data_IF_523662307643
#
_entry.id   IF_523662307643
#
_cell.length_a   1.000
_cell.length_b   1.000
_cell.length_c   1.000
_cell.angle_alpha   90.00
_cell.angle_beta   90.00
_cell.angle_gamma   90.00
#
_symmetry.space_group_name_H-M   'P 1'
#
loop_
_entity.id
_entity.type
_entity.pdbx_description
1 polymer ?
#
# COMPACT_ATOMS: atom_id res chain seq x y z
N UNK A 1 8.42 -16.05 17.42
CA UNK A 1 8.81 -14.55 18.34
C UNK A 1 8.19 -13.70 17.17
N UNK A 2 7.23 -12.70 17.67
CA UNK A 2 6.87 -11.58 17.11
C UNK A 2 8.21 -10.71 16.68
N UNK A 3 8.50 -10.40 16.91
CA UNK A 3 10.29 -10.07 16.41
C UNK A 3 10.41 -10.30 15.06
N UNK A 4 10.24 -11.81 14.67
CA UNK A 4 10.30 -11.99 13.36
C UNK A 4 9.40 -11.85 12.26
N UNK A 5 8.35 -11.41 12.32
CA UNK A 5 7.52 -11.19 11.78
C UNK A 5 7.64 -9.57 11.44
N UNK A 6 7.61 -8.69 12.43
CA UNK A 6 7.99 -7.13 12.32
C UNK A 6 9.32 -7.09 11.92
N UNK A 7 10.40 -7.80 11.59
CA UNK A 7 11.90 -7.82 11.18
C UNK A 7 11.61 -7.83 9.57
N UNK A 8 10.72 -9.46 9.59
CA UNK A 8 10.23 -9.37 8.01
C UNK A 8 9.20 -8.35 7.07
N UNK A 9 8.72 -7.53 7.90
CA UNK A 9 8.06 -6.40 7.33
C UNK A 9 8.95 -5.23 7.12
N UNK A 10 9.57 -5.28 7.92
CA UNK A 10 10.69 -4.04 7.92
C UNK A 10 11.55 -4.28 6.86
N UNK A 11 12.19 -5.63 6.51
CA UNK A 11 12.73 -5.82 5.84
C UNK A 11 11.98 -5.80 4.36
N UNK A 12 10.62 -5.99 4.08
CA UNK A 12 10.11 -5.93 3.13
C UNK A 12 10.24 -4.17 2.53
N UNK A 13 9.60 -3.94 3.35
CA UNK A 13 8.71 -1.99 3.50
C UNK A 13 10.47 -1.11 3.02
N UNK A 14 11.81 -1.64 3.64
CA UNK A 14 12.95 -1.18 3.23
C UNK A 14 13.59 -1.47 1.50
N UNK A 15 13.55 -2.52 1.32
CA UNK A 15 13.35 -3.12 -0.01
C UNK A 15 12.52 -2.34 -0.88
N UNK A 16 11.16 -2.35 -0.34
CA UNK A 16 10.18 -1.72 -1.60
C UNK A 16 10.22 -0.51 -1.72
N UNK A 17 11.18 0.55 -0.44
CA UNK A 17 11.23 1.68 -0.66
C UNK A 17 12.19 2.11 -1.61
N UNK A 18 12.89 1.40 -1.42
CA UNK A 18 14.55 1.71 -1.92
C UNK A 18 13.82 1.29 -3.46
N UNK A 19 13.44 0.72 -3.89
CA UNK A 19 12.83 -0.02 -5.54
C UNK A 19 12.24 1.45 -6.12
N UNK A 20 10.96 1.80 -5.09
CA UNK A 20 10.14 2.79 -5.26
C UNK A 20 11.04 4.49 -5.71
N UNK A 21 12.06 4.46 -5.32
CA UNK A 21 12.81 5.60 -5.09
C UNK A 21 13.71 5.25 -6.63
N UNK A 22 14.34 4.42 -6.50
CA UNK A 22 15.18 4.26 -7.84
C UNK A 22 14.10 3.87 -9.26
N UNK A 23 13.24 3.68 -8.95
CA UNK A 23 11.90 3.98 -10.31
C UNK A 23 11.54 5.44 -10.28
N UNK A 24 11.06 5.98 -9.63
CA UNK A 24 11.17 7.52 -9.28
C UNK A 24 12.41 8.43 -10.35
N UNK A 25 13.60 7.94 -9.55
CA UNK A 25 14.78 8.46 -10.42
C UNK A 25 14.61 8.50 -11.67
N UNK A 26 14.42 7.09 -12.28
CA UNK A 26 14.62 6.97 -13.59
C UNK A 26 13.64 7.45 -14.23
N UNK A 27 12.15 7.19 -13.57
CA UNK A 27 11.27 8.02 -14.29
C UNK A 27 11.24 9.69 -14.23
N UNK A 28 12.13 10.46 -13.87
CA UNK A 28 12.78 11.56 -13.36
C UNK A 28 11.48 12.54 -12.84
N UNK A 29 11.20 11.61 -11.67
CA UNK A 29 10.13 12.68 -10.30
C UNK A 29 11.05 11.67 -9.31
N UNK A 30 10.48 13.33 -8.58
CA UNK A 30 11.35 13.43 -7.21
C UNK A 30 10.56 12.65 -5.82
N UNK A 31 9.75 11.63 -6.40
CA UNK A 31 8.94 10.96 -5.34
C UNK A 31 9.28 9.76 -5.61
N UNK A 32 8.73 9.12 -4.38
CA UNK A 32 8.79 7.41 -4.37
C UNK A 32 7.44 7.05 -5.41
N UNK A 33 7.97 6.40 -6.25
CA UNK A 33 6.86 5.86 -7.14
C UNK A 33 6.32 3.47 -6.42
N UNK A 34 5.57 3.97 -6.15
CA UNK A 34 4.81 2.69 -5.42
C UNK A 34 5.69 1.76 -4.90
N UNK A 35 6.52 2.12 -3.99
CA UNK A 35 7.36 1.36 -3.08
C UNK A 35 6.70 0.48 -2.07
N UNK A 36 5.99 0.84 -1.25
CA UNK A 36 4.54 0.40 -0.87
C UNK A 36 4.09 -0.95 -1.37
N UNK A 37 3.14 -0.57 -2.40
CA UNK A 37 3.41 -1.71 -3.50
C UNK A 37 4.40 -3.20 -3.50
N UNK A 38 5.41 -1.99 -4.12
CA UNK A 38 6.33 -3.27 -3.95
C UNK A 38 6.88 -4.29 -2.91
N UNK A 39 6.17 -3.25 -1.89
CA UNK A 39 6.98 -4.41 -0.34
C UNK A 39 6.34 -5.27 -0.25
N UNK A 40 4.49 -4.80 -0.48
CA UNK A 40 3.65 -5.65 -0.61
C UNK A 40 3.48 -6.81 -1.16
N UNK A 41 3.92 -6.86 -2.57
CA UNK A 41 3.86 -8.01 -3.41
C UNK A 41 5.18 -8.55 -2.56
N UNK A 42 6.01 -8.33 -2.44
CA UNK A 42 7.69 -9.17 -1.72
C UNK A 42 7.39 -9.64 -0.44
N UNK A 43 6.76 -8.77 0.20
CA UNK A 43 6.03 -9.63 1.18
C UNK A 43 5.01 -11.18 0.96
N UNK A 44 4.16 -10.69 -0.04
CA UNK A 44 3.52 -12.14 -0.41
C UNK A 44 3.83 -12.82 -0.69
N UNK A 45 5.24 -12.71 -1.91
CA UNK A 45 5.84 -13.67 -2.47
C UNK A 45 6.85 -14.10 -1.07
N UNK A 46 7.25 -13.72 -0.30
CA UNK A 46 8.34 -14.27 0.81
C UNK A 46 7.49 -15.46 1.38
N UNK A 47 6.32 -14.86 1.60
CA UNK A 47 5.09 -15.20 2.66
C UNK A 47 4.81 -16.90 1.59
N UNK A 48 4.07 -16.75 0.45
CA UNK A 48 3.70 -17.97 -0.13
C UNK A 48 4.80 -18.98 -0.57
N UNK A 49 6.20 -18.46 -1.14
CA UNK A 49 7.80 -19.35 -1.54
C UNK A 49 8.26 -20.15 -0.10
N UNK A 50 7.94 -19.64 0.99
CA UNK A 50 8.19 -20.05 2.14
C UNK A 50 7.37 -21.61 2.56
N UNK A 51 7.11 -22.45 1.23
CA UNK A 51 6.26 -23.20 1.63
C UNK A 51 6.11 -24.35 2.66
N UNK A 52 4.79 -25.78 2.35
CA UNK A 52 4.57 -26.61 3.68
C UNK A 52 5.49 -26.59 4.54
N UNK A 53 6.72 -26.72 4.88
CA UNK A 53 7.76 -27.13 5.78
C UNK A 53 8.05 -26.30 6.98
N UNK A 54 7.61 -24.82 6.18
CA UNK A 54 7.90 -23.32 6.88
C UNK A 54 6.34 -22.60 6.70
N UNK A 55 5.18 -23.33 7.23
CA UNK A 55 4.30 -22.73 8.11
C UNK A 55 4.54 -21.76 8.88
N UNK A 56 4.69 -20.47 8.64
CA UNK A 56 5.07 -19.35 9.65
C UNK A 56 4.38 -19.73 10.77
N UNK A 57 5.83 -20.10 11.74
CA UNK A 57 4.89 -20.33 13.26
C UNK A 57 4.10 -19.43 13.91
N UNK A 58 3.38 -19.93 14.20
CA UNK A 58 2.49 -19.05 15.22
C UNK A 58 2.60 -17.65 15.61
N UNK A 59 3.56 -17.60 16.12
CA UNK A 59 4.51 -16.16 16.24
C UNK A 59 4.92 -15.47 15.68
N UNK A 60 4.97 -15.92 14.38
CA UNK A 60 5.32 -14.77 13.08
C UNK A 60 4.12 -14.26 12.48
N UNK A 61 3.07 -14.99 12.11
CA UNK A 61 2.23 -14.52 12.51
C UNK A 61 1.03 -13.48 12.86
N UNK A 62 1.69 -13.52 14.57
CA UNK A 62 1.45 -12.40 16.02
C UNK A 62 2.42 -11.26 15.59
N UNK A 63 3.38 -11.38 14.73
CA UNK A 63 3.74 -9.71 13.98
C UNK A 63 2.92 -8.96 13.49
N UNK A 64 2.89 -9.69 12.10
CA UNK A 64 2.07 -9.03 11.53
C UNK A 64 0.83 -8.43 11.59
N UNK A 65 0.07 -9.18 12.47
CA UNK A 65 -0.93 -9.07 13.42
C UNK A 65 -1.02 -8.00 14.30
N UNK A 66 0.13 -7.90 15.26
CA UNK A 66 0.15 -6.58 16.00
C UNK A 66 0.40 -5.52 15.03
N UNK A 67 1.13 -5.44 14.06
CA UNK A 67 1.04 -4.26 12.96
C UNK A 67 -0.59 -3.69 12.23
N UNK A 68 -1.09 -5.16 12.27
CA UNK A 68 -2.39 -4.73 11.91
C UNK A 68 -3.41 -3.89 12.66
N UNK A 69 -2.89 -4.17 14.37
CA UNK A 69 -3.97 -3.83 15.01
C UNK A 69 -3.51 -2.41 15.38
N UNK A 70 -2.08 -1.63 14.54
CA UNK A 70 -1.76 -0.19 15.29
C UNK A 70 -2.17 0.34 13.66
N UNK A 71 -2.88 -0.46 12.83
CA UNK A 71 -3.16 0.32 11.63
C UNK A 71 -4.05 1.24 12.06
N UNK A 72 -5.08 1.53 12.41
CA UNK A 72 -6.16 2.29 13.20
C UNK A 72 -5.30 3.78 14.03
N UNK A 73 -4.83 3.38 14.88
CA UNK A 73 -3.82 4.19 15.11
C UNK A 73 -2.84 5.16 14.22
N UNK A 74 -1.88 4.60 13.21
CA UNK A 74 -1.31 5.00 12.00
C UNK A 74 -1.72 6.24 11.49
N UNK A 75 -2.93 5.64 10.62
CA UNK A 75 -4.04 6.67 10.12
C UNK A 75 -4.29 7.24 10.80
N UNK A 76 -4.55 7.14 11.79
CA UNK A 76 -5.48 8.66 12.78
C UNK A 76 -4.10 9.86 12.80
N UNK A 77 -2.70 9.13 13.06
CA UNK A 77 -1.65 10.28 13.38
C UNK A 77 -1.34 10.72 11.87
N UNK A 78 -1.47 9.83 10.98
CA UNK A 78 -1.42 10.41 9.48
C UNK A 78 -2.49 11.12 8.85
N UNK A 79 -3.65 11.20 9.43
CA UNK A 79 -4.83 12.05 9.18
C UNK A 79 -4.61 13.28 9.80
N UNK A 80 -4.12 13.67 11.00
CA UNK A 80 -3.99 14.80 12.32
C UNK A 80 -2.82 15.54 11.75
N UNK A 81 -1.72 15.15 10.70
CA UNK A 81 -1.05 15.78 10.33
C UNK A 81 -1.17 16.66 8.84
N UNK A 82 -2.79 16.58 8.27
CA UNK A 82 -3.18 16.86 6.93
C UNK A 82 -3.61 18.26 7.13
N UNK A 83 -3.36 19.72 6.44
CA UNK A 83 -3.17 21.00 6.25
C UNK A 83 -4.75 21.08 6.07
N UNK A 84 -6.09 20.75 7.20
CA UNK A 84 -6.91 21.11 6.80
C UNK A 84 -7.44 22.79 6.64
N UNK A 85 -6.55 23.22 7.33
CA UNK A 85 -6.71 25.20 6.88
C UNK A 85 -6.34 25.41 5.26
N UNK A 86 -5.24 24.82 4.94
CA UNK A 86 -4.67 25.06 3.60
C UNK A 86 -6.21 24.39 2.34
N UNK A 87 -6.48 23.65 2.68
CA UNK A 87 -7.53 22.62 2.19
C UNK A 87 -8.49 23.54 1.75
N UNK A 88 -9.09 24.33 3.09
CA UNK A 88 -10.50 25.11 2.69
C UNK A 88 -10.29 26.92 2.08
N UNK A 89 -8.97 26.91 2.27
CA UNK A 89 -8.49 28.45 1.57
C UNK A 89 -8.21 28.42 0.54
N UNK A 90 -7.93 27.02 -0.31
CA UNK A 90 -7.76 26.55 -1.34
C UNK A 90 -8.91 26.98 -2.22
N UNK A 91 -10.40 27.15 -1.49
CA UNK A 91 -11.78 28.01 -2.17
C UNK A 91 -12.69 26.55 -3.00
N UNK A 92 -13.15 26.82 -3.51
CA UNK A 92 -14.29 25.94 -4.65
C UNK A 92 -13.80 24.99 -5.22
N UNK A 93 -12.32 25.63 -6.12
CA UNK A 93 -11.50 24.96 -6.90
C UNK A 93 -11.02 23.38 -6.28
N UNK A 94 -10.70 23.50 -4.71
CA UNK A 94 -10.24 22.70 -3.95
C UNK A 94 -10.63 21.28 -4.03
N UNK A 95 -11.99 22.16 -3.36
CA UNK A 95 -13.20 20.94 -3.40
C UNK A 95 -13.75 20.12 -4.26
N UNK A 96 -13.77 20.31 -5.55
CA UNK A 96 -14.24 20.27 -6.91
C UNK A 96 -12.98 19.20 -7.05
N UNK A 97 -11.81 19.94 -7.51
CA UNK A 97 -10.87 18.76 -8.13
C UNK A 97 -10.55 17.70 -6.81
N UNK A 98 -10.97 17.89 -5.72
CA UNK A 98 -11.12 16.56 -4.87
C UNK A 98 -12.13 15.15 -5.31
N UNK A 99 -13.13 16.33 -4.74
CA UNK A 99 -14.33 15.31 -5.20
C UNK A 99 -14.63 14.51 -6.63
N UNK A 100 -13.99 15.44 -7.90
CA UNK A 100 -13.84 15.02 -9.01
C UNK A 100 -13.08 13.84 -9.60
N UNK A 101 -11.89 13.58 -8.59
CA UNK A 101 -10.48 12.86 -8.65
C UNK A 101 -10.86 11.97 -7.90
N UNK A 102 -11.69 11.83 -6.81
CA UNK A 102 -12.48 11.02 -6.16
C UNK A 102 -13.49 9.94 -6.79
N UNK A 103 -14.47 10.59 -7.71
CA UNK A 103 -15.69 10.14 -8.66
C UNK A 103 -14.93 9.59 -9.80
N UNK A 104 -13.96 10.41 -10.35
CA UNK A 104 -13.16 9.30 -11.32
C UNK A 104 -12.59 7.91 -11.04
N UNK A 105 -11.77 8.06 -10.09
CA UNK A 105 -11.41 6.69 -9.41
C UNK A 105 -12.49 5.55 -9.32
N UNK A 106 -13.60 6.29 -8.59
CA UNK A 106 -14.60 5.10 -8.32
C UNK A 106 -15.00 4.64 -9.34
N UNK A 107 -15.84 5.13 -10.80
CA UNK A 107 -15.34 5.45 -12.16
C UNK A 107 -14.84 4.47 -12.79
N UNK A 108 -13.80 4.39 -12.16
CA UNK A 108 -12.52 3.30 -13.11
C UNK A 108 -12.99 1.84 -12.35
N UNK A 109 -13.19 1.99 -11.09
CA UNK A 109 -13.17 0.24 -10.39
C UNK A 109 -14.14 -0.57 -11.46
N UNK A 110 -15.17 -0.23 -12.13
CA UNK A 110 -16.52 -1.31 -12.75
C UNK A 110 -15.53 -1.23 -13.99
N UNK A 111 -14.58 -0.40 -14.48
CA UNK A 111 -13.96 -0.50 -15.79
C UNK A 111 -12.67 -2.04 -15.60
N UNK A 112 -11.83 -1.64 -14.61
CA UNK A 112 -11.06 -2.35 -14.13
C UNK A 112 -11.23 -4.09 -13.89
N UNK A 113 -12.66 -3.75 -13.21
CA UNK A 113 -13.46 -5.25 -13.04
C UNK A 113 -13.58 -5.77 -14.09
N UNK A 114 -14.24 -5.19 -15.31
CA UNK A 114 -14.60 -5.90 -16.40
C UNK A 114 -13.13 -6.66 -17.25
N UNK A 115 -12.44 -5.46 -17.14
CA UNK A 115 -11.00 -6.37 -17.86
C UNK A 115 -10.60 -7.63 -17.14
N UNK A 116 -10.73 -7.64 -15.77
CA UNK A 116 -10.58 -8.94 -15.27
C UNK A 116 -11.42 -9.70 -15.13
N UNK A 117 -12.47 -9.65 -15.60
CA UNK A 117 -13.35 -10.78 -15.39
C UNK A 117 -13.51 -11.57 -16.99
N UNK A 118 -13.26 -10.68 -17.95
CA UNK A 118 -12.64 -11.30 -19.44
C UNK A 118 -11.60 -11.81 -19.69
N UNK A 119 -10.18 -12.21 -18.47
CA UNK A 119 -9.41 -13.25 -18.31
C UNK A 119 -9.82 -14.39 -17.71
N UNK A 120 -10.75 -14.36 -16.98
CA UNK A 120 -11.01 -16.14 -16.32
C UNK A 120 -12.32 -16.83 -17.21
N UNK A 121 -12.61 -16.22 -18.49
CA UNK A 121 -13.66 -16.75 -19.10
C UNK A 121 -12.99 -17.29 -20.27
N UNK A 122 -11.59 -17.69 -20.11
CA UNK A 122 -10.41 -17.51 -21.40
C UNK A 122 -9.72 -19.14 -20.89
N UNK A 123 -9.74 -19.80 -20.15
CA UNK A 123 -9.36 -20.91 -19.44
C UNK A 123 -10.07 -21.76 -19.56
#
# INVERSE_FOLDING_TARGET
MVIYGVALLAFCMLVGVLAGEVLGAMIGVQANVGGVGIAMLLLILLCNMSGDRFKLEPPTQSGIGFWSAMYIPIVVAMAAKQNVLAAISGGWMAIIAGVAAVAASFAMIPVLARIGKRSNDAG
#
